data_IF_270535240909
#
_entry.id   IF_270535240909
#
_cell.length_a   1.000
_cell.length_b   1.000
_cell.length_c   1.000
_cell.angle_alpha   90.00
_cell.angle_beta   90.00
_cell.angle_gamma   90.00
#
_symmetry.space_group_name_H-M   'P 1'
#
loop_
_entity.id
_entity.type
_entity.pdbx_description
1 polymer ?
#
# COMPACT_ATOMS: atom_id res chain seq x y z
N UNK A 1 25.87 -24.72 -28.84
CA UNK A 1 25.19 -23.89 -27.85
C UNK A 1 25.20 -24.49 -26.53
N UNK A 2 25.86 -23.42 -25.44
CA UNK A 2 25.48 -23.65 -24.16
C UNK A 2 24.25 -23.83 -23.52
N UNK A 3 23.70 -24.74 -22.89
CA UNK A 3 22.28 -24.84 -21.94
C UNK A 3 22.80 -23.77 -21.45
N UNK A 4 21.90 -22.69 -21.25
CA UNK A 4 21.97 -21.73 -20.31
C UNK A 4 21.06 -22.45 -18.97
N UNK A 5 21.71 -23.34 -18.12
CA UNK A 5 20.49 -23.40 -17.08
C UNK A 5 20.38 -22.07 -15.83
N UNK A 6 19.27 -21.84 -16.28
CA UNK A 6 18.52 -20.33 -15.39
C UNK A 6 18.56 -20.16 -14.03
N UNK A 7 20.37 -19.11 -13.74
CA UNK A 7 20.97 -19.60 -12.13
C UNK A 7 19.20 -19.40 -11.71
N UNK A 8 19.44 -19.67 -10.57
CA UNK A 8 18.46 -19.64 -9.52
C UNK A 8 18.18 -17.33 -8.96
N UNK A 9 19.12 -16.94 -9.28
CA UNK A 9 19.43 -15.41 -8.94
C UNK A 9 18.36 -14.73 -10.26
N UNK A 10 18.61 -15.48 -11.49
CA UNK A 10 17.99 -14.77 -12.96
C UNK A 10 16.47 -15.05 -13.02
N UNK A 11 15.84 -16.37 -12.08
CA UNK A 11 14.90 -16.79 -11.89
C UNK A 11 14.29 -15.79 -10.76
N UNK A 12 14.36 -15.50 -9.67
CA UNK A 12 14.27 -14.26 -8.74
C UNK A 12 14.10 -13.09 -9.52
N UNK A 13 15.53 -12.84 -9.60
CA UNK A 13 14.91 -11.33 -10.12
C UNK A 13 14.06 -10.87 -11.18
N UNK A 14 13.65 -12.02 -12.36
CA UNK A 14 12.98 -12.01 -12.94
C UNK A 14 11.15 -12.00 -12.40
N UNK A 15 11.21 -12.62 -11.30
CA UNK A 15 10.03 -12.73 -10.52
C UNK A 15 9.64 -11.42 -9.61
N UNK A 16 10.41 -10.77 -9.45
CA UNK A 16 10.80 -9.76 -8.60
C UNK A 16 10.23 -8.36 -9.43
N UNK A 17 10.53 -8.33 -10.87
CA UNK A 17 10.13 -7.47 -11.88
C UNK A 17 9.03 -7.69 -12.26
N UNK A 18 8.54 -8.97 -11.83
CA UNK A 18 6.69 -9.09 -12.60
C UNK A 18 6.15 -9.00 -11.12
N UNK A 19 6.43 -9.06 -9.81
CA UNK A 19 6.07 -8.89 -8.67
C UNK A 19 5.62 -7.45 -8.53
N UNK A 20 6.94 -6.67 -8.97
CA UNK A 20 6.64 -4.83 -8.88
C UNK A 20 5.37 -4.53 -9.93
N UNK A 21 5.13 -5.01 -10.98
CA UNK A 21 4.51 -4.42 -12.05
C UNK A 21 2.65 -5.18 -11.72
N UNK A 22 2.68 -6.48 -10.82
CA UNK A 22 1.69 -6.44 -10.50
C UNK A 22 1.49 -5.99 -9.25
N UNK A 23 1.81 -5.22 -8.26
CA UNK A 23 1.56 -4.75 -7.43
C UNK A 23 1.24 -3.21 -7.46
N UNK A 24 -0.27 -3.01 -6.86
CA UNK A 24 -0.92 -1.60 -7.23
C UNK A 24 -1.03 -1.24 -5.91
N UNK A 25 -1.57 -2.05 -4.96
CA UNK A 25 -1.91 -1.55 -3.24
C UNK A 25 -0.44 -1.52 -2.44
N UNK A 26 0.44 -1.61 -2.88
CA UNK A 26 1.42 -1.68 -1.86
C UNK A 26 2.57 -0.86 -2.08
N UNK A 27 2.57 -0.44 -3.73
CA UNK A 27 3.47 1.09 -4.07
C UNK A 27 2.24 2.67 -3.71
N UNK A 28 1.16 2.29 -3.04
CA UNK A 28 0.67 3.47 -2.83
C UNK A 28 0.83 3.65 -1.10
N UNK A 29 1.32 2.56 -0.38
CA UNK A 29 1.89 2.56 1.18
C UNK A 29 3.40 3.10 1.37
N UNK A 30 3.55 3.17 2.56
CA UNK A 30 4.95 3.43 2.96
C UNK A 30 5.72 1.95 3.13
N UNK A 31 6.17 1.41 1.72
CA UNK A 31 7.44 -0.21 1.80
C UNK A 31 8.38 0.24 1.99
N UNK A 32 9.02 0.25 3.34
CA UNK A 32 10.44 0.40 3.82
C UNK A 32 11.48 -1.00 3.81
N UNK A 33 12.10 -1.34 2.65
CA UNK A 33 13.25 -2.24 2.80
C UNK A 33 14.36 -2.18 4.20
N UNK A 34 14.29 -1.00 4.69
CA UNK A 34 15.23 -0.95 5.25
C UNK A 34 15.66 -1.40 7.25
N UNK A 35 14.14 -2.21 7.46
CA UNK A 35 14.09 -2.56 8.75
C UNK A 35 14.44 -4.14 9.02
N UNK A 36 15.68 -3.93 9.65
CA UNK A 36 15.89 -5.20 10.71
C UNK A 36 15.66 -6.06 10.84
N UNK A 37 15.24 -6.88 10.84
CA UNK A 37 14.31 -7.68 11.68
C UNK A 37 15.39 -8.92 12.53
N UNK A 38 16.49 -9.07 11.76
CA UNK A 38 17.74 -10.03 12.23
C UNK A 38 17.88 -9.68 13.52
N UNK A 39 17.37 -10.85 14.52
CA UNK A 39 17.79 -10.48 15.91
C UNK A 39 16.58 -9.52 16.46
N UNK A 40 15.70 -9.44 16.13
CA UNK A 40 14.90 -8.36 16.66
C UNK A 40 13.91 -9.65 17.89
N UNK A 41 13.40 -9.01 18.91
CA UNK A 41 12.73 -9.76 19.60
C UNK A 41 11.04 -9.54 19.47
N UNK A 42 10.68 -10.79 19.35
CA UNK A 42 9.30 -11.32 18.85
C UNK A 42 8.80 -10.52 17.24
N UNK A 43 10.29 -10.43 16.84
CA UNK A 43 10.39 -10.15 15.31
C UNK A 43 9.46 -8.56 14.67
N UNK A 44 9.68 -7.77 16.02
CA UNK A 44 8.86 -6.38 15.92
C UNK A 44 10.26 -5.35 15.52
N UNK A 45 9.87 -4.59 14.90
CA UNK A 45 11.27 -3.47 14.50
C UNK A 45 10.14 -2.48 15.08
N UNK A 46 10.91 -1.25 15.89
CA UNK A 46 10.24 0.21 16.23
C UNK A 46 10.88 1.10 15.06
N UNK A 47 9.62 1.94 14.80
CA UNK A 47 10.54 3.26 13.88
C UNK A 47 10.10 3.85 14.74
N UNK A 48 10.92 5.36 15.05
CA UNK A 48 11.50 5.99 15.50
C UNK A 48 10.64 7.08 15.35
N UNK A 49 9.28 8.10 15.01
CA UNK A 49 9.45 9.67 15.11
C UNK A 49 10.21 10.43 15.77
N UNK A 50 10.45 11.47 14.53
CA UNK A 50 10.96 13.05 15.23
C UNK A 50 10.18 13.48 15.92
N UNK A 51 10.57 14.20 17.38
CA UNK A 51 9.92 14.69 18.34
C UNK A 51 9.50 15.70 17.75
N UNK A 52 7.99 16.35 18.31
CA UNK A 52 7.74 17.86 17.29
C UNK A 52 7.78 18.69 18.97
N UNK A 53 8.18 19.78 18.56
CA UNK A 53 8.24 20.76 19.49
C UNK A 53 7.95 22.26 19.01
N UNK A 54 7.05 22.85 20.40
CA UNK A 54 6.70 24.43 19.97
C UNK A 54 7.67 25.71 20.27
N UNK A 55 7.33 26.34 19.12
CA UNK A 55 8.72 27.66 19.92
C UNK A 55 7.45 28.31 20.51
N UNK A 56 8.15 28.85 21.17
CA UNK A 56 7.66 29.71 22.40
C UNK A 56 8.54 31.37 21.74
N UNK A 57 7.47 32.54 21.69
CA UNK A 57 7.39 33.55 21.44
C UNK A 57 8.47 34.25 22.84
N UNK A 58 9.47 34.78 22.56
CA UNK A 58 9.45 35.72 24.01
C UNK A 58 9.70 37.60 23.27
N UNK A 59 8.52 38.42 23.91
CA UNK A 59 8.37 39.66 23.75
C UNK A 59 8.91 40.52 22.88
N UNK A 60 9.78 41.17 22.05
CA UNK A 60 9.93 42.20 21.85
C UNK A 60 10.23 43.61 22.58
N UNK A 61 11.30 43.77 23.55
CA UNK A 61 11.53 44.19 24.58
C UNK A 61 10.66 44.24 26.05
N UNK A 62 10.72 42.87 26.30
CA UNK A 62 10.32 42.77 27.51
C UNK A 62 11.11 42.47 28.35
N UNK A 63 11.23 43.01 29.56
CA UNK A 63 11.83 43.59 31.17
C UNK A 63 12.58 42.79 31.45
N UNK A 64 13.19 41.40 30.33
CA UNK A 64 14.18 40.46 30.74
C UNK A 64 14.49 40.17 32.09
N UNK A 65 13.00 40.47 33.21
CA UNK A 65 12.64 39.80 34.21
C UNK A 65 11.96 38.47 34.06
N UNK A 66 11.57 38.45 33.44
CA UNK A 66 10.73 36.90 33.02
C UNK A 66 12.03 35.73 32.34
N UNK A 67 11.98 34.74 32.68
CA UNK A 67 12.79 33.59 32.25
C UNK A 67 12.01 32.91 30.86
N UNK A 68 12.75 32.58 30.00
CA UNK A 68 12.56 31.46 28.87
C UNK A 68 11.53 30.21 29.46
N UNK A 69 10.55 30.21 28.83
CA UNK A 69 9.81 28.87 29.30
C UNK A 69 10.80 27.86 28.37
N UNK A 70 11.31 26.93 28.79
CA UNK A 70 11.53 25.81 28.45
C UNK A 70 10.75 24.92 27.67
N UNK A 71 10.87 24.22 26.81
CA UNK A 71 10.13 23.29 25.93
C UNK A 71 10.77 21.71 25.98
N UNK A 72 9.98 20.72 26.44
CA UNK A 72 10.65 19.20 26.42
C UNK A 72 9.93 18.87 24.88
N UNK A 73 11.19 18.25 24.37
CA UNK A 73 11.16 17.21 23.16
C UNK A 73 10.80 15.67 23.55
N UNK A 74 9.74 15.45 23.13
CA UNK A 74 8.81 13.81 23.15
C UNK A 74 8.87 13.21 21.78
N UNK A 75 9.88 12.18 22.01
CA UNK A 75 9.61 11.01 21.01
C UNK A 75 8.89 10.46 20.35
N UNK A 76 8.21 10.28 19.74
CA UNK A 76 6.87 8.86 19.52
C UNK A 76 7.97 7.90 19.00
N UNK A 77 6.95 6.67 18.95
CA UNK A 77 7.16 5.31 18.52
C UNK A 77 6.16 4.64 17.88
N UNK A 78 6.92 3.97 16.66
CA UNK A 78 5.70 3.13 16.11
C UNK A 78 6.04 1.69 15.99
N UNK A 79 5.83 0.23 16.44
CA UNK A 79 6.08 -1.03 16.45
C UNK A 79 5.62 -1.64 15.08
N UNK A 80 6.21 -2.17 14.21
CA UNK A 80 6.08 -2.94 13.18
C UNK A 80 6.69 -4.58 13.04
N UNK A 81 5.57 -5.28 13.39
CA UNK A 81 5.51 -6.85 13.25
C UNK A 81 5.55 -7.57 12.51
N UNK A 82 6.69 -8.38 11.86
CA UNK A 82 6.51 -9.34 10.96
C UNK A 82 5.56 -10.36 11.25
N UNK A 83 4.10 -10.47 10.76
CA UNK A 83 3.34 -11.26 11.21
C UNK A 83 2.42 -12.26 9.74
N UNK A 84 2.86 -12.17 9.18
CA UNK A 84 2.24 -12.91 7.86
C UNK A 84 3.70 -13.74 6.95
N UNK A 85 3.21 -14.81 7.03
CA UNK A 85 4.15 -15.89 5.73
C UNK A 85 3.33 -15.51 4.24
N UNK A 86 3.58 -15.07 3.61
CA UNK A 86 2.85 -15.57 2.09
C UNK A 86 3.49 -16.09 1.05
N UNK A 87 2.74 -17.28 0.83
CA UNK A 87 3.74 -18.38 0.20
C UNK A 87 2.70 -18.84 -0.86
N UNK A 88 3.33 -19.01 -2.15
CA UNK A 88 2.44 -20.05 -3.32
C UNK A 88 3.39 -21.33 -3.55
N UNK A 89 2.86 -22.44 -3.33
CA UNK A 89 3.60 -23.22 -3.34
C UNK A 89 2.76 -24.63 -4.53
N UNK A 90 3.51 -24.96 -5.73
CA UNK A 90 2.88 -25.51 -6.94
C UNK A 90 3.85 -26.63 -6.75
N UNK A 91 2.91 -28.44 -6.51
CA UNK A 91 3.60 -29.33 -6.72
C UNK A 91 3.50 -30.03 -8.40
N UNK A 92 4.72 -30.32 -9.30
CA UNK A 92 4.70 -30.73 -10.36
C UNK A 92 5.32 -31.78 -10.28
N UNK A 93 4.24 -33.45 -11.06
CA UNK A 93 4.96 -34.38 -11.01
C UNK A 93 6.35 -34.77 -12.27
N UNK A 94 6.59 -35.39 -12.26
CA UNK A 94 7.60 -36.16 -12.78
C UNK A 94 6.99 -35.99 -14.65
N UNK A 95 6.02 -36.65 -14.65
CA UNK A 95 4.75 -36.46 -15.94
C UNK A 95 5.04 -35.08 -16.47
N UNK A 96 3.90 -34.91 -15.52
CA UNK A 96 3.65 -32.81 -16.02
C UNK A 96 5.37 -32.07 -16.44
N UNK A 97 5.73 -32.47 -15.77
CA UNK A 97 7.66 -31.72 -15.54
C UNK A 97 8.26 -31.80 -17.23
N UNK A 98 8.24 -33.27 -17.62
CA UNK A 98 8.97 -33.78 -18.80
C UNK A 98 7.81 -33.65 -20.16
N UNK A 99 6.73 -33.68 -19.85
CA UNK A 99 6.20 -33.92 -21.26
C UNK A 99 5.00 -32.97 -21.21
N UNK A 100 4.20 -32.09 -20.02
CA UNK A 100 3.46 -30.91 -20.38
C UNK A 100 3.62 -29.82 -20.57
N UNK A 101 5.07 -29.79 -19.56
CA UNK A 101 5.14 -28.21 -19.42
C UNK A 101 7.00 -27.74 -20.28
N UNK A 102 6.75 -26.77 -21.36
CA UNK A 102 7.80 -25.93 -22.19
C UNK A 102 8.23 -24.76 -21.40
N UNK A 103 7.54 -23.97 -20.85
CA UNK A 103 7.96 -22.87 -19.91
C UNK A 103 7.84 -22.94 -18.75
N UNK A 104 8.45 -23.31 -17.75
CA UNK A 104 8.64 -23.31 -16.13
C UNK A 104 8.36 -22.24 -15.59
N UNK A 105 8.99 -21.10 -16.52
CA UNK A 105 8.95 -19.38 -16.15
C UNK A 105 7.34 -18.94 -16.17
N UNK A 106 7.08 -18.79 -17.94
CA UNK A 106 5.72 -18.57 -17.84
C UNK A 106 4.38 -19.36 -17.47
N UNK A 107 4.38 -20.32 -17.12
CA UNK A 107 3.57 -21.37 -17.04
C UNK A 107 3.39 -21.81 -15.59
N UNK A 108 4.13 -21.43 -14.69
CA UNK A 108 4.43 -22.17 -13.17
C UNK A 108 4.79 -19.88 -12.40
N UNK A 109 6.07 -20.34 -12.41
CA UNK A 109 6.93 -19.00 -11.55
C UNK A 109 5.51 -18.01 -12.18
N UNK A 110 5.06 -17.40 -12.81
CA UNK A 110 4.15 -15.89 -13.20
C UNK A 110 3.01 -16.04 -12.64
N UNK A 111 2.26 -17.13 -12.61
CA UNK A 111 0.69 -17.47 -11.85
C UNK A 111 1.42 -17.34 -10.50
N UNK A 112 2.61 -17.87 -9.75
CA UNK A 112 2.64 -17.86 -8.66
C UNK A 112 3.05 -16.52 -7.92
N UNK A 113 4.22 -16.01 -8.74
CA UNK A 113 3.80 -14.62 -8.27
C UNK A 113 3.17 -13.73 -8.43
N UNK A 114 1.91 -13.57 -9.35
CA UNK A 114 0.96 -13.17 -9.01
C UNK A 114 -0.09 -13.59 -8.19
N UNK A 115 -0.19 -14.82 -7.57
CA UNK A 115 -0.88 -14.98 -6.45
C UNK A 115 -0.50 -14.13 -5.46
N UNK A 116 1.30 -14.40 -5.11
CA UNK A 116 1.86 -13.50 -3.88
C UNK A 116 1.67 -12.08 -4.10
N UNK A 117 1.53 -11.50 -4.87
CA UNK A 117 1.63 -10.09 -5.12
C UNK A 117 -0.41 -9.86 -5.24
N UNK A 118 -1.32 -10.57 -5.29
CA UNK A 118 -2.45 -10.53 -4.94
C UNK A 118 -2.86 -10.69 -3.53
N UNK A 119 -2.11 -11.54 -2.91
CA UNK A 119 -2.03 -11.56 -1.33
C UNK A 119 -1.43 -10.52 -0.66
N UNK A 120 -0.41 -10.18 -0.96
CA UNK A 120 0.10 -8.61 -0.34
C UNK A 120 -1.04 -7.81 -0.43
N UNK A 121 -1.61 -7.45 -1.84
CA UNK A 121 -2.26 -6.08 -2.17
C UNK A 121 -3.86 -6.33 -1.23
N UNK A 122 -4.25 -6.75 -1.10
CA UNK A 122 -5.40 -7.97 0.00
C UNK A 122 -4.88 -7.62 1.09
N UNK A 123 -4.12 -8.01 1.60
CA UNK A 123 -3.27 -7.53 2.94
C UNK A 123 -3.09 -6.12 2.97
N UNK A 124 -3.04 -5.06 2.31
CA UNK A 124 -2.84 -3.43 2.45
C UNK A 124 -4.37 -3.28 2.48
N UNK A 125 -5.01 -3.76 1.63
CA UNK A 125 -6.67 -3.52 1.44
C UNK A 125 -7.40 -3.83 2.96
N UNK A 126 -6.59 -4.71 3.54
CA UNK A 126 -7.56 -5.33 4.67
C UNK A 126 -7.19 -4.61 5.86
N UNK A 127 -6.10 -3.93 5.89
CA UNK A 127 -5.19 -2.54 6.64
C UNK A 127 -5.81 -1.69 6.13
N UNK A 128 -6.32 -0.99 5.26
CA UNK A 128 -6.97 -0.03 4.72
C UNK A 128 -8.36 0.09 5.67
N UNK A 129 -9.31 -1.02 4.78
CA UNK A 129 -10.58 -0.91 5.59
C UNK A 129 -10.83 -1.07 6.71
N UNK A 130 -9.75 -1.59 7.13
CA UNK A 130 -10.15 -2.14 9.16
C UNK A 130 -9.57 -1.10 10.02
N UNK A 131 -8.67 -0.06 9.78
CA UNK A 131 -8.26 1.06 10.42
C UNK A 131 -9.49 2.00 10.91
N UNK A 132 -9.22 2.46 11.92
CA UNK A 132 -9.99 3.09 12.57
C UNK A 132 -10.24 4.62 12.46
N UNK A 133 -10.84 5.31 11.54
CA UNK A 133 -10.07 6.60 11.13
C UNK A 133 -10.64 7.40 12.37
N UNK A 134 -9.93 8.78 12.25
CA UNK A 134 -9.91 10.44 13.40
C UNK A 134 -11.11 10.97 12.50
N UNK A 135 -11.21 10.69 11.06
CA UNK A 135 -12.46 11.64 10.13
C UNK A 135 -13.28 10.76 9.70
N UNK A 136 -13.95 10.56 9.46
CA UNK A 136 -15.22 10.01 8.36
C UNK A 136 -16.16 11.07 7.28
N UNK A 137 -16.26 10.91 6.48
CA UNK A 137 -16.86 11.98 4.93
C UNK A 137 -17.87 11.60 4.61
N UNK A 138 -18.76 11.84 4.31
CA UNK A 138 -20.07 11.19 3.65
C UNK A 138 -20.22 11.96 2.31
N UNK A 139 -19.61 11.10 1.42
CA UNK A 139 -19.64 11.90 -0.02
C UNK A 139 -20.93 11.08 -0.75
N UNK A 140 -21.46 12.25 -0.85
CA UNK A 140 -23.01 12.33 -2.07
C UNK A 140 -22.66 12.37 -3.52
N UNK A 141 -23.24 11.92 -4.53
CA UNK A 141 -22.95 11.67 -5.85
C UNK A 141 -22.88 13.31 -6.67
N UNK A 142 -24.04 14.10 -5.99
CA UNK A 142 -24.68 15.10 -6.44
C UNK A 142 -23.13 16.40 -5.79
N UNK A 143 -22.94 16.38 -4.66
CA UNK A 143 -21.74 17.10 -4.43
C UNK A 143 -20.13 16.39 -4.06
N UNK A 144 -19.93 15.23 -5.00
CA UNK A 144 -18.65 14.53 -5.35
C UNK A 144 -17.59 15.42 -5.23
N UNK A 145 -17.73 16.78 -5.67
CA UNK A 145 -16.40 17.38 -5.44
C UNK A 145 -16.03 18.22 -4.36
N UNK A 146 -17.30 18.12 -3.34
CA UNK A 146 -17.16 18.97 -1.89
C UNK A 146 -16.75 18.08 -1.13
N UNK A 147 -17.46 16.35 -1.06
CA UNK A 147 -16.72 15.06 -0.49
C UNK A 147 -15.13 15.57 -0.74
N UNK A 148 -14.82 15.92 -1.53
CA UNK A 148 -13.31 15.43 -1.97
C UNK A 148 -12.41 16.63 -1.24
N UNK A 149 -13.09 17.44 -1.30
CA UNK A 149 -12.53 19.07 -0.64
C UNK A 149 -12.98 18.86 0.88
N UNK A 150 -14.05 18.06 1.10
CA UNK A 150 -14.16 18.03 2.75
C UNK A 150 -12.94 17.32 3.43
N UNK A 151 -12.43 15.81 2.80
CA UNK A 151 -11.45 15.31 3.15
C UNK A 151 -10.07 15.92 2.54
N UNK A 152 -10.10 17.01 1.93
CA UNK A 152 -8.85 17.73 2.07
C UNK A 152 -8.40 18.74 2.96
N UNK A 153 -9.73 19.29 3.30
CA UNK A 153 -9.80 20.22 4.72
C UNK A 153 -9.36 19.58 5.48
N UNK A 154 -9.82 18.55 5.97
CA UNK A 154 -9.83 17.67 7.22
C UNK A 154 -8.41 17.19 7.02
N UNK A 155 -7.69 17.26 6.28
CA UNK A 155 -6.47 16.30 5.93
C UNK A 155 -5.33 17.54 6.71
N UNK A 156 -5.68 18.64 5.82
CA UNK A 156 -5.00 20.06 5.88
C UNK A 156 -5.32 20.85 7.29
N UNK A 157 -6.38 20.48 8.19
CA UNK A 157 -6.51 20.80 9.45
C UNK A 157 -5.50 20.48 10.33
N UNK A 158 -4.91 19.23 10.54
CA UNK A 158 -4.02 17.96 11.06
C UNK A 158 -2.53 18.45 10.15
N UNK A 159 -2.84 19.37 9.18
CA UNK A 159 -1.19 19.97 9.09
C UNK A 159 -0.34 18.23 8.37
N UNK A 160 -0.98 17.85 7.31
CA UNK A 160 -0.29 16.31 6.77
C UNK A 160 0.16 17.07 5.47
N UNK A 161 1.29 16.82 5.31
CA UNK A 161 1.58 17.20 3.52
C UNK A 161 0.79 16.70 2.89
N UNK A 162 1.02 17.99 1.48
CA UNK A 162 0.01 17.84 0.76
C UNK A 162 0.67 17.24 -0.60
N UNK A 163 2.10 16.87 -0.53
CA UNK A 163 2.81 16.12 -1.30
C UNK A 163 2.39 14.31 -1.42
N UNK A 164 2.04 13.71 -2.46
CA UNK A 164 1.63 12.86 -2.61
C UNK A 164 0.57 11.79 -1.69
N UNK A 165 -0.13 12.83 -1.49
CA UNK A 165 -1.61 12.10 -1.31
C UNK A 165 -2.29 11.60 -2.46
N UNK A 166 -2.74 10.59 -2.01
CA UNK A 166 -3.36 9.51 -2.89
C UNK A 166 -4.91 9.58 -2.34
N UNK A 167 -5.70 9.77 -3.45
CA UNK A 167 -7.18 8.95 -3.61
C UNK A 167 -7.36 7.64 -3.50
N UNK A 168 -7.86 6.82 -3.22
CA UNK A 168 -8.02 5.28 -3.56
C UNK A 168 -9.49 4.90 -3.39
N UNK A 169 -10.11 4.79 -5.04
CA UNK A 169 -11.32 4.45 -4.82
C UNK A 169 -11.78 3.28 -5.33
N UNK A 170 -13.35 3.02 -5.14
CA UNK A 170 -13.68 1.78 -5.89
C UNK A 170 -14.84 2.37 -7.08
N UNK A 171 -15.32 1.09 -7.55
CA UNK A 171 -15.78 1.23 -9.32
C UNK A 171 -16.94 1.81 -9.22
N UNK A 172 -17.71 2.09 -8.10
CA UNK A 172 -19.39 3.01 -8.05
C UNK A 172 -18.76 4.30 -8.10
N UNK A 173 -17.29 4.85 -7.19
CA UNK A 173 -17.31 6.04 -7.28
C UNK A 173 -16.31 6.53 -8.24
N UNK A 174 -15.76 5.52 -8.62
CA UNK A 174 -15.07 5.78 -10.09
C UNK A 174 -16.58 6.44 -11.38
N UNK A 175 -17.29 5.58 -11.17
CA UNK A 175 -18.52 5.83 -12.21
C UNK A 175 -18.75 7.13 -11.94
N UNK A 176 -19.41 7.56 -10.71
CA UNK A 176 -19.62 8.78 -10.24
C UNK A 176 -18.80 10.18 -10.64
N UNK A 177 -17.19 10.04 -10.27
CA UNK A 177 -16.24 10.70 -10.58
C UNK A 177 -15.97 11.09 -12.17
N UNK A 178 -16.38 10.31 -13.08
CA UNK A 178 -16.37 10.34 -14.41
C UNK A 178 -18.12 10.63 -14.97
N UNK A 179 -19.03 10.54 -14.00
CA UNK A 179 -20.01 11.14 -14.71
C UNK A 179 -20.50 12.60 -14.14
N UNK A 180 -19.16 12.64 -13.10
CA UNK A 180 -19.75 14.35 -12.39
C UNK A 180 -19.48 15.74 -13.90
N UNK A 181 -20.27 16.72 -13.17
CA UNK A 181 -20.39 17.86 -13.62
C UNK A 181 -18.78 18.20 -14.36
N UNK A 182 -17.88 18.06 -13.87
CA UNK A 182 -16.03 18.37 -13.85
C UNK A 182 -16.03 18.21 -15.39
N UNK A 183 -16.12 16.89 -15.49
CA UNK A 183 -15.93 16.56 -16.86
C UNK A 183 -16.41 17.00 -17.94
N UNK A 184 -17.57 17.26 -17.77
CA UNK A 184 -18.63 18.13 -18.24
C UNK A 184 -18.47 19.36 -19.02
N UNK A 185 -18.19 20.17 -17.45
CA UNK A 185 -17.67 21.65 -17.62
C UNK A 185 -16.53 21.98 -18.05
N UNK A 186 -15.26 20.91 -18.24
CA UNK A 186 -13.73 20.79 -18.82
C UNK A 186 -14.19 20.62 -19.87
N UNK A 187 -15.24 19.94 -20.61
CA UNK A 187 -15.76 19.65 -21.87
C UNK A 187 -16.26 21.10 -22.55
N UNK A 188 -16.86 22.15 -21.65
CA UNK A 188 -17.26 22.94 -22.30
C UNK A 188 -15.95 23.96 -22.22
N UNK A 189 -15.14 24.16 -21.48
CA UNK A 189 -13.80 24.86 -21.89
C UNK A 189 -12.70 24.66 -22.60
N UNK A 190 -13.12 23.76 -23.20
CA UNK A 190 -12.62 23.46 -24.60
C UNK A 190 -10.45 23.13 -24.58
N UNK A 191 -10.58 22.04 -23.79
CA UNK A 191 -9.21 21.58 -23.10
C UNK A 191 -9.66 19.97 -24.20
N UNK A 192 -9.54 19.90 -25.25
CA UNK A 192 -10.11 18.50 -26.32
C UNK A 192 -8.75 17.40 -25.74
N UNK A 193 -7.59 17.83 -24.77
CA UNK A 193 -6.80 16.80 -24.48
C UNK A 193 -7.09 16.09 -23.24
N UNK A 194 -7.97 16.20 -22.31
CA UNK A 194 -8.41 15.71 -20.84
C UNK A 194 -9.75 14.48 -20.98
N UNK A 195 -10.56 15.13 -22.56
CA UNK A 195 -11.39 14.20 -22.86
C UNK A 195 -10.98 12.79 -23.21
N UNK A 196 -10.06 12.52 -24.35
CA UNK A 196 -9.56 11.57 -24.40
C UNK A 196 -9.00 10.38 -23.95
N UNK A 197 -8.00 10.58 -22.78
CA UNK A 197 -7.57 10.08 -21.80
C UNK A 197 -8.23 10.13 -20.60
N UNK A 198 -9.20 8.70 -20.33
CA UNK A 198 -9.92 8.98 -19.17
C UNK A 198 -8.66 8.24 -18.31
N UNK A 199 -8.11 9.02 -18.09
CA UNK A 199 -6.95 8.49 -17.10
C UNK A 199 -7.38 9.32 -15.62
N UNK A 200 -7.72 8.85 -14.90
CA UNK A 200 -8.37 9.42 -13.26
C UNK A 200 -6.64 10.02 -12.99
N UNK A 201 -6.97 11.51 -13.63
CA UNK A 201 -5.96 12.38 -13.34
C UNK A 201 -5.50 12.98 -11.61
N UNK A 202 -5.08 13.53 -11.41
CA UNK A 202 -4.78 14.64 -9.77
C UNK A 202 -6.28 15.30 -9.77
N UNK A 203 -6.97 15.06 -8.78
CA UNK A 203 -8.04 15.52 -8.49
C UNK A 203 -8.01 16.12 -6.77
N UNK A 204 -8.56 17.94 -6.79
CA UNK A 204 -8.13 18.74 -5.76
C UNK A 204 -6.92 18.55 -4.81
N UNK A 205 -5.93 17.94 -5.48
CA UNK A 205 -4.46 17.95 -5.08
C UNK A 205 -4.06 16.34 -4.66
N UNK A 206 -5.02 15.62 -5.13
CA UNK A 206 -5.11 13.91 -4.35
C UNK A 206 -4.43 12.89 -6.04
N UNK A 207 -3.61 12.20 -6.04
CA UNK A 207 -3.53 11.73 -7.21
C UNK A 207 -4.78 10.03 -6.89
N UNK A 208 -5.60 10.19 -7.90
CA UNK A 208 -6.56 9.32 -7.80
C UNK A 208 -6.44 7.65 -8.31
N UNK A 209 -6.27 6.80 -7.43
CA UNK A 209 -6.06 5.44 -8.06
C UNK A 209 -7.10 4.62 -7.59
N UNK A 210 -8.04 3.92 -8.84
CA UNK A 210 -9.27 2.93 -8.55
C UNK A 210 -8.19 1.82 -8.64
N UNK A 211 -9.01 1.12 -7.59
CA UNK A 211 -8.55 -0.41 -7.75
C UNK A 211 -9.84 -1.36 -7.16
N UNK A 212 -10.25 -1.97 -8.33
CA UNK A 212 -11.21 -2.99 -8.07
C UNK A 212 -11.38 -4.48 -6.89
N UNK A 213 -10.08 -3.79 -5.88
CA UNK A 213 -10.29 -4.88 -4.75
C UNK A 213 -10.84 -4.58 -4.00
N UNK A 214 -10.85 -2.89 -3.83
CA UNK A 214 -12.48 -2.33 -2.85
C UNK A 214 -13.73 -2.63 -2.94
N UNK A 215 -14.54 -2.36 -1.95
CA UNK A 215 -15.82 -2.23 -2.18
C UNK A 215 -16.04 -1.28 -3.13
N UNK A 216 -17.28 -1.15 -3.94
CA UNK A 216 -17.67 -0.25 -4.99
C UNK A 216 -17.69 1.00 -4.62
N UNK A 217 -18.39 1.65 -3.41
CA UNK A 217 -18.87 2.91 -2.88
C UNK A 217 -17.85 3.14 -2.04
N UNK A 218 -16.53 2.35 -1.39
CA UNK A 218 -15.13 2.71 -0.88
C UNK A 218 -14.61 4.05 -1.08
N UNK A 219 -14.05 4.74 -0.65
CA UNK A 219 -12.99 5.55 -0.72
C UNK A 219 -12.07 5.95 0.41
N UNK A 220 -10.96 6.13 -0.20
CA UNK A 220 -9.98 6.44 1.26
C UNK A 220 -9.19 7.78 0.66
N UNK A 221 -9.10 8.81 1.60
CA UNK A 221 -7.84 9.09 1.26
C UNK A 221 -6.41 9.62 1.78
N UNK A 222 -5.02 9.53 1.35
CA UNK A 222 -4.55 9.21 2.83
C UNK A 222 -2.88 9.48 1.98
N UNK A 223 -1.82 9.78 2.97
CA UNK A 223 -0.42 10.17 2.31
C UNK A 223 -0.08 8.51 3.09
N UNK A 224 1.07 8.22 1.68
CA UNK A 224 2.14 6.85 2.04
C UNK A 224 2.49 6.14 3.17
N UNK A 225 3.02 7.27 4.03
CA UNK A 225 3.52 7.61 5.45
C UNK A 225 2.30 6.87 6.58
N UNK A 226 0.89 6.94 6.09
CA UNK A 226 -0.28 6.43 6.77
C UNK A 226 -0.37 4.94 6.92
N UNK A 227 0.13 4.03 6.09
CA UNK A 227 0.24 2.77 5.99
C UNK A 227 1.58 2.02 5.54
N UNK A 228 2.14 1.01 6.46
CA UNK A 228 3.74 0.71 6.76
C UNK A 228 3.76 -0.90 6.24
N UNK A 229 4.11 -0.88 4.98
CA UNK A 229 4.31 -1.95 4.45
C UNK A 229 6.05 -2.56 4.95
N UNK A 230 6.06 -3.67 5.85
CA UNK A 230 7.63 -4.06 5.99
C UNK A 230 7.24 -5.66 5.12
N UNK A 231 8.50 -5.84 4.01
CA UNK A 231 8.58 -6.59 3.43
C UNK A 231 10.20 -7.64 4.32
N UNK A 232 9.91 -8.37 3.59
CA UNK A 232 11.47 -9.31 3.85
C UNK A 232 11.32 -10.62 3.35
N UNK A 233 12.51 -11.06 2.65
CA UNK A 233 12.53 -12.56 2.23
C UNK A 233 13.15 -13.27 3.38
N UNK A 234 12.60 -14.60 3.84
CA UNK A 234 12.92 -15.68 4.42
C UNK A 234 14.35 -16.49 4.15
N UNK A 235 15.37 -16.75 5.17
CA UNK A 235 16.72 -17.36 4.51
C UNK A 235 16.03 -18.18 3.54
N UNK A 236 17.59 -18.73 2.82
CA UNK A 236 17.36 -20.45 1.96
C UNK A 236 17.69 -21.17 3.01
N UNK A 237 16.77 -22.33 3.38
CA UNK A 237 17.02 -23.43 4.00
C UNK A 237 18.11 -24.20 3.04
N UNK A 238 18.90 -24.80 4.57
CA UNK A 238 20.37 -25.45 4.28
C UNK A 238 19.87 -26.59 2.72
N UNK A 239 18.51 -27.19 3.27
CA UNK A 239 18.58 -28.35 2.58
C UNK A 239 17.63 -28.24 0.50
N UNK A 240 17.29 -27.08 0.73
CA UNK A 240 16.88 -26.76 -0.44
C UNK A 240 18.01 -26.76 -1.71
N UNK A 241 18.13 -27.19 -2.43
CA UNK A 241 19.11 -27.90 -3.78
C UNK A 241 18.66 -26.40 -4.80
N UNK A 242 17.67 -25.72 -5.09
CA UNK A 242 17.99 -24.61 -5.72
C UNK A 242 16.83 -23.68 -4.85
N UNK A 243 17.70 -22.54 -4.82
CA UNK A 243 16.91 -21.37 -3.91
C UNK A 243 17.37 -20.25 -4.00
N UNK A 244 17.21 -19.15 -3.97
CA UNK A 244 17.07 -17.81 -4.48
C UNK A 244 16.42 -16.88 -3.29
N UNK A 245 17.22 -16.05 -2.77
CA UNK A 245 16.20 -14.73 -1.63
C UNK A 245 17.04 -13.12 -2.13
N UNK A 246 15.91 -12.73 -2.90
CA UNK A 246 16.46 -11.54 -2.99
C UNK A 246 15.34 -10.19 -2.80
N UNK A 247 16.06 -9.13 -2.40
CA UNK A 247 15.38 -8.06 -2.04
C UNK A 247 15.56 -7.03 -3.48
N UNK A 248 14.33 -6.27 -3.98
CA UNK A 248 14.69 -5.04 -4.75
C UNK A 248 13.78 -4.17 -4.52
N UNK A 249 13.73 -2.51 -4.73
CA UNK A 249 12.84 -1.75 -4.57
C UNK A 249 11.95 -1.88 -3.38
N UNK A 250 12.31 -2.39 -2.12
CA UNK A 250 11.19 -2.20 -1.36
C UNK A 250 10.60 -3.92 -1.31
N UNK A 251 10.64 -4.56 -2.05
CA UNK A 251 10.36 -5.86 -2.06
C UNK A 251 11.30 -6.76 -1.55
N UNK A 252 10.77 -7.95 -1.21
CA UNK A 252 11.76 -9.02 -0.92
C UNK A 252 10.69 -10.42 -1.36
N UNK A 253 11.54 -11.44 -2.04
CA UNK A 253 11.22 -12.38 -2.09
C UNK A 253 12.21 -13.59 -2.32
N UNK A 254 11.99 -14.92 -1.61
CA UNK A 254 12.70 -15.92 -1.80
C UNK A 254 11.87 -16.98 -2.82
N UNK A 255 12.36 -17.79 -3.93
CA UNK A 255 12.06 -18.79 -4.38
C UNK A 255 13.23 -19.83 -4.11
N UNK A 256 11.79 -21.24 -4.13
CA UNK A 256 12.94 -22.91 -3.39
C UNK A 256 11.70 -23.93 -4.24
N UNK A 257 13.15 -24.25 -4.77
CA UNK A 257 12.80 -25.37 -5.59
C UNK A 257 13.21 -26.78 -5.14
N UNK A 258 12.45 -27.86 -4.68
CA UNK A 258 13.28 -28.75 -4.28
C UNK A 258 12.60 -30.03 -4.25
N UNK A 259 13.03 -31.15 -4.38
CA UNK A 259 12.46 -32.52 -5.23
C UNK A 259 12.29 -33.06 -4.01
N UNK A 260 11.10 -33.63 -3.77
CA UNK A 260 10.02 -34.69 -3.00
C UNK A 260 10.06 -35.74 -3.46
N UNK A 261 11.09 -36.46 -2.77
CA UNK A 261 11.33 -38.27 -3.33
C UNK A 261 10.22 -39.45 -2.71
N UNK A 262 9.37 -38.78 -1.73
CA UNK A 262 8.24 -39.84 -1.27
C UNK A 262 7.35 -39.68 -2.34
N UNK A 263 7.03 -38.58 -3.31
CA UNK A 263 5.81 -38.50 -3.71
C UNK A 263 6.26 -37.96 -5.53
N UNK A 264 7.34 -38.26 -5.51
CA UNK A 264 7.98 -38.33 -7.26
C UNK A 264 7.61 -37.35 -7.55
N UNK A 265 7.27 -35.74 -7.15
CA UNK A 265 7.56 -34.07 -7.37
C UNK A 265 8.67 -33.44 -7.27
N UNK A 266 8.48 -32.40 -8.13
CA UNK A 266 9.19 -31.47 -7.46
C UNK A 266 8.50 -30.19 -7.58
N UNK A 267 8.80 -29.55 -6.29
CA UNK A 267 8.15 -28.57 -5.45
C UNK A 267 8.25 -26.77 -5.65
N UNK A 268 7.92 -26.30 -6.35
CA UNK A 268 7.90 -24.48 -6.46
C UNK A 268 7.29 -24.07 -5.10
N UNK A 269 8.06 -23.24 -4.42
CA UNK A 269 7.74 -22.67 -3.95
C UNK A 269 8.11 -21.00 -3.89
N UNK A 270 7.00 -20.04 -3.57
CA UNK A 270 7.61 -18.78 -3.49
C UNK A 270 7.10 -18.55 -2.01
N UNK A 271 8.16 -17.57 -1.36
CA UNK A 271 7.32 -16.84 -0.02
C UNK A 271 8.08 -15.55 -0.04
N UNK A 272 7.06 -14.86 0.68
CA UNK A 272 7.85 -13.21 1.53
C UNK A 272 6.77 -12.95 3.08
N UNK A 273 7.92 -12.88 3.72
CA UNK A 273 7.71 -12.12 4.98
C UNK A 273 6.85 -10.99 5.33
N UNK A 274 5.42 -10.61 5.11
CA UNK A 274 5.07 -9.40 5.33
C UNK A 274 4.29 -8.90 6.64
N UNK A 275 4.62 -7.58 6.75
CA UNK A 275 4.01 -6.93 8.34
C UNK A 275 2.99 -5.85 7.91
N UNK A 276 2.15 -5.92 8.25
CA UNK A 276 1.20 -4.26 8.00
C UNK A 276 1.08 -3.80 8.99
N UNK A 277 1.26 -2.77 9.44
CA UNK A 277 0.80 -2.12 10.65
C UNK A 277 0.58 -0.40 9.65
N UNK A 278 -0.47 0.21 10.66
CA UNK A 278 -1.01 1.58 10.50
C UNK A 278 -0.36 2.71 11.42
N UNK A 279 0.08 3.94 10.58
CA UNK A 279 0.83 4.90 11.82
C UNK A 279 -0.49 5.68 12.38
N UNK A 280 -0.09 5.43 13.81
CA UNK A 280 -1.09 6.42 14.92
C UNK A 280 -0.25 7.62 14.94
N UNK A 281 -0.38 8.74 14.88
CA UNK A 281 0.45 9.78 15.66
C UNK A 281 -0.46 10.19 16.92
N UNK A 282 0.22 10.93 17.38
CA UNK A 282 -0.50 11.38 18.79
C UNK A 282 -0.49 12.84 18.02
N UNK A 283 -2.33 13.07 18.67
CA UNK A 283 -2.96 14.67 18.08
C UNK A 283 -1.98 15.73 19.02
N UNK A 284 -1.64 16.89 18.60
CA UNK A 284 -0.67 18.25 19.06
C UNK A 284 -1.41 18.41 19.95
N UNK A 285 -2.68 18.38 20.80
CA UNK A 285 -2.93 18.59 21.73
C UNK A 285 -2.53 18.04 23.11
N UNK A 286 -2.13 16.92 22.66
CA UNK A 286 -1.68 15.54 23.70
C UNK A 286 -3.25 14.29 24.08
N UNK A 287 -3.08 13.48 23.12
CA UNK A 287 -3.86 12.91 23.83
C UNK A 287 -3.61 11.21 22.84
N UNK A 288 -4.51 10.53 22.77
CA UNK A 288 -5.25 8.98 22.22
C UNK A 288 -4.34 8.77 21.07
N UNK A 289 -3.21 8.03 20.67
CA UNK A 289 -2.80 7.97 18.98
C UNK A 289 -3.61 7.61 18.58
N UNK A 290 -4.15 8.72 17.37
CA UNK A 290 -5.39 8.42 16.00
C UNK A 290 -4.83 8.64 14.85
N UNK A 291 -5.46 7.77 13.88
CA UNK A 291 -5.14 7.60 12.55
C UNK A 291 -5.22 9.07 11.93
N UNK A 292 -4.46 9.97 11.80
CA UNK A 292 -4.76 11.36 11.48
C UNK A 292 -4.50 11.70 9.92
N UNK A 293 -3.42 10.72 9.50
CA UNK A 293 -2.68 11.12 8.08
C UNK A 293 -3.45 10.26 6.69
N UNK A 294 -4.95 9.71 7.43
CA UNK A 294 -5.81 9.44 6.28
C UNK A 294 -7.27 9.78 6.68
N UNK A 295 -7.60 9.42 5.82
CA UNK A 295 -9.76 10.04 5.99
C UNK A 295 -10.51 8.78 5.03
N UNK A 296 -11.41 8.38 6.01
CA UNK A 296 -12.05 7.67 5.23
C UNK A 296 -13.36 7.79 4.72
N UNK A 297 -14.19 8.15 2.83
CA UNK A 297 -14.99 8.30 2.60
C UNK A 297 -16.20 7.17 2.51
N UNK A 298 -17.46 7.98 2.80
CA UNK A 298 -17.95 6.75 2.06
C UNK A 298 -19.17 7.22 1.38
N UNK A 299 -19.17 6.62 -0.21
CA UNK A 299 -20.24 7.26 -0.94
C UNK A 299 -21.42 6.70 -0.87
N UNK A 300 -22.45 7.71 -1.24
CA UNK A 300 -23.84 7.58 -1.00
C UNK A 300 -24.26 7.59 -2.39
N UNK A 301 -24.68 7.04 -3.54
CA UNK A 301 -25.11 6.73 -4.66
C UNK A 301 -26.78 7.42 -4.26
N UNK A 302 -26.42 8.31 -5.32
CA UNK A 302 -28.43 9.56 -5.45
C UNK A 302 -29.52 7.86 -5.83
N UNK A 303 -30.59 7.48 -5.15
CA UNK A 303 -31.28 6.54 -5.22
C UNK A 303 -31.81 6.99 -6.64
N UNK A 304 -32.02 5.67 -7.15
CA UNK A 304 -32.78 5.67 -8.88
C UNK A 304 -34.14 5.58 -8.57
N UNK A 305 -34.30 6.38 -9.09
CA UNK A 305 -35.78 7.37 -9.06
C UNK A 305 -36.46 5.95 -9.81
N UNK A 306 -36.83 5.19 -8.74
CA UNK A 306 -37.99 4.27 -9.84
C UNK A 306 -39.13 4.54 -10.58
N UNK A 307 -39.33 4.47 -11.36
CA UNK A 307 -40.29 5.04 -12.12
C UNK A 307 -41.68 4.35 -11.37
N UNK A 308 -42.54 5.09 -10.86
CA UNK A 308 -43.90 4.57 -10.39
C UNK A 308 -44.77 5.27 -11.56
N UNK A 309 -45.15 4.08 -12.30
CA UNK A 309 -46.12 4.51 -13.71
C UNK A 309 -46.50 3.70 -14.79
#
# INVERSE_FOLDING_TARGET
MAHAFLKPEVVTSTALGILEQELVMANLVWANPGFDFAGAKDDTVTVRLPGKTTANEYEWRNDRSADIVLSDIVEDSVSVTLNKDIYSAVALTDEELSLDISDFGAQVLRPQVKAVATAIDTGVKNLITGASYATTVTVNEDQFFRGVVAMRTALNKENVPQEGRVLLVGAEVEAAFLNSQMIRDVSQSGSDSALRSATLGRVAGFDVVVSNLLGPTEMYAFVPSAFILATRAPAVPSGATFASSQSFEGLSMRWIRDYDPMKLRDRSVVSIFAGFNVMRDTPAAGGSKKLVRAVKGTFVPTPDETPEG
#
